data_IF_612415769038
#
_entry.id   IF_612415769038
#
_cell.length_a   1.000
_cell.length_b   1.000
_cell.length_c   1.000
_cell.angle_alpha   90.00
_cell.angle_beta   90.00
_cell.angle_gamma   90.00
#
_symmetry.space_group_name_H-M   'P 1'
#
loop_
_entity.id
_entity.type
_entity.pdbx_description
1 polymer ?
#
# COMPACT_ATOMS: atom_id res chain seq x y z
N UNK A 1 -18.59 18.35 -27.94
CA UNK A 1 -18.30 17.28 -26.55
C UNK A 1 -17.09 17.15 -26.22
N UNK A 2 -16.01 17.22 -26.24
CA UNK A 2 -14.47 17.03 -25.47
C UNK A 2 -14.77 16.45 -24.30
N UNK A 3 -15.02 14.89 -23.82
CA UNK A 3 -14.92 14.15 -22.71
C UNK A 3 -13.32 14.56 -22.84
N UNK A 4 -12.79 15.59 -21.72
CA UNK A 4 -12.08 15.69 -20.91
C UNK A 4 -11.16 14.37 -20.35
N UNK A 5 -11.01 13.54 -20.75
CA UNK A 5 -10.67 12.26 -20.47
C UNK A 5 -9.67 12.77 -18.77
N UNK A 6 -10.40 12.44 -17.81
CA UNK A 6 -9.16 12.63 -16.45
C UNK A 6 -7.99 11.07 -16.52
N UNK A 7 -7.05 11.58 -16.21
CA UNK A 7 -5.64 10.34 -15.96
C UNK A 7 -6.39 9.65 -15.24
N UNK A 8 -6.75 8.22 -15.13
CA UNK A 8 -7.46 7.35 -14.07
C UNK A 8 -6.16 7.30 -12.88
N UNK A 9 -5.08 7.55 -13.43
CA UNK A 9 -3.83 7.70 -12.73
C UNK A 9 -3.41 9.18 -11.63
N UNK A 10 -3.89 9.19 -10.67
CA UNK A 10 -3.58 10.45 -10.29
C UNK A 10 -3.52 10.55 -8.79
N UNK A 11 -3.29 11.58 -7.67
CA UNK A 11 -2.80 11.38 -6.11
C UNK A 11 -4.51 10.99 -5.78
N UNK A 12 -4.75 10.18 -4.45
CA UNK A 12 -5.87 9.97 -4.30
C UNK A 12 -7.45 9.01 -4.72
N UNK A 13 -6.46 8.60 -6.34
CA UNK A 13 -7.77 7.83 -6.79
C UNK A 13 -8.57 6.99 -5.98
N UNK A 14 -7.91 6.25 -5.35
CA UNK A 14 -7.83 5.28 -4.42
C UNK A 14 -9.01 5.61 -3.71
N UNK A 15 -9.51 6.91 -3.11
CA UNK A 15 -10.78 7.42 -2.74
C UNK A 15 -11.84 6.96 -3.53
N UNK A 16 -11.73 6.56 -4.84
CA UNK A 16 -13.03 6.31 -5.84
C UNK A 16 -12.90 4.71 -5.54
N UNK A 17 -14.26 3.98 -5.35
CA UNK A 17 -14.42 2.90 -4.97
C UNK A 17 -14.64 2.16 -6.46
N UNK A 18 -15.09 2.85 -7.25
CA UNK A 18 -14.82 2.08 -8.68
C UNK A 18 -13.45 2.00 -9.29
N UNK A 19 -12.37 2.92 -9.32
CA UNK A 19 -11.11 3.08 -9.20
C UNK A 19 -10.47 1.65 -8.29
N UNK A 20 -10.94 1.19 -6.95
CA UNK A 20 -10.51 0.99 -6.29
C UNK A 20 -10.95 -0.35 -5.96
N UNK A 21 -12.47 -0.83 -7.06
CA UNK A 21 -12.89 -2.36 -6.69
C UNK A 21 -11.93 -2.59 -8.78
N UNK A 22 -11.65 -1.85 -9.14
CA UNK A 22 -10.66 -2.20 -10.57
C UNK A 22 -9.54 -2.44 -10.44
N UNK A 23 -9.02 -1.74 -9.56
CA UNK A 23 -7.42 -2.21 -9.07
C UNK A 23 -7.41 -3.69 -8.42
N UNK A 24 -8.73 -4.07 -7.59
CA UNK A 24 -8.43 -5.28 -6.65
C UNK A 24 -8.64 -6.21 -7.53
N UNK A 25 -9.38 -6.21 -8.86
CA UNK A 25 -9.14 -7.26 -10.10
C UNK A 25 -7.67 -7.82 -10.50
N UNK A 26 -7.01 -6.70 -10.38
CA UNK A 26 -5.65 -6.55 -10.84
C UNK A 26 -4.46 -7.29 -10.41
N UNK A 27 -5.11 -7.86 -8.38
CA UNK A 27 -4.42 -8.90 -7.64
C UNK A 27 -3.92 -9.87 -8.82
N UNK A 28 -4.33 -10.50 -9.29
CA UNK A 28 -4.32 -11.85 -9.96
C UNK A 28 -3.45 -11.56 -11.00
N UNK A 29 -2.88 -10.28 -11.66
CA UNK A 29 -1.89 -10.33 -12.79
C UNK A 29 -0.44 -11.34 -12.63
N UNK A 30 -0.05 -11.43 -13.41
CA UNK A 30 1.21 -12.44 -13.02
C UNK A 30 2.16 -11.67 -12.58
N UNK A 31 2.34 -10.14 -12.61
CA UNK A 31 3.40 -9.73 -11.87
C UNK A 31 3.34 -9.27 -10.80
N UNK A 32 2.29 -9.46 -10.47
CA UNK A 32 2.01 -9.11 -8.64
C UNK A 32 1.50 -10.34 -7.58
N UNK A 33 0.84 -11.41 -8.73
CA UNK A 33 -0.02 -12.46 -7.71
C UNK A 33 1.11 -12.83 -6.51
N UNK A 34 2.25 -13.56 -6.82
CA UNK A 34 3.48 -13.95 -5.94
C UNK A 34 3.54 -13.30 -4.61
N UNK A 35 3.30 -11.85 -5.05
CA UNK A 35 3.72 -11.03 -3.47
C UNK A 35 1.76 -10.44 -3.08
N UNK A 36 1.05 -10.80 -3.32
CA UNK A 36 -0.22 -10.84 -3.03
C UNK A 36 -0.32 -12.05 -2.15
N UNK A 37 0.06 -13.21 -2.20
CA UNK A 37 0.16 -14.71 -1.97
C UNK A 37 1.31 -14.30 -0.53
N UNK A 38 2.14 -13.84 -0.62
CA UNK A 38 3.22 -13.16 0.59
C UNK A 38 2.53 -12.41 1.28
N UNK A 39 1.49 -11.53 0.92
CA UNK A 39 0.87 -10.38 1.96
C UNK A 39 -0.04 -11.82 2.79
N UNK A 40 -1.11 -12.50 1.55
CA UNK A 40 -1.68 -13.41 2.72
C UNK A 40 -1.28 -14.45 3.49
N UNK A 41 -0.21 -14.93 3.22
CA UNK A 41 0.96 -15.35 4.39
C UNK A 41 0.96 -14.85 5.57
N UNK A 42 1.56 -13.30 5.21
CA UNK A 42 1.55 -12.14 6.55
C UNK A 42 0.87 -11.62 7.25
N UNK A 43 -0.82 -12.00 6.63
CA UNK A 43 -2.13 -12.00 7.37
C UNK A 43 -2.22 -13.02 8.32
N UNK A 44 -2.13 -14.58 7.79
CA UNK A 44 -2.19 -15.39 8.40
C UNK A 44 -0.92 -15.75 9.89
N UNK A 45 -0.02 -15.75 9.38
CA UNK A 45 1.18 -15.10 10.51
C UNK A 45 0.92 -14.38 11.71
N UNK A 46 0.95 -12.97 11.07
CA UNK A 46 0.52 -12.05 12.58
C UNK A 46 -1.11 -12.51 13.40
N UNK A 47 -1.79 -12.82 12.87
CA UNK A 47 -2.87 -13.47 13.42
C UNK A 47 -4.23 -13.19 12.94
N UNK A 48 -5.14 -13.71 13.93
CA UNK A 48 -6.39 -12.79 13.70
C UNK A 48 -6.34 -11.19 13.42
N UNK A 49 -7.45 -10.71 12.75
CA UNK A 49 -7.26 -9.15 12.96
C UNK A 49 -6.23 -8.04 11.99
N UNK A 50 -4.97 -8.85 11.93
CA UNK A 50 -3.81 -8.30 11.19
C UNK A 50 -4.08 -7.55 9.82
N UNK A 51 -4.38 -6.23 10.06
CA UNK A 51 -4.79 -5.47 8.80
C UNK A 51 -3.25 -5.14 7.94
N UNK A 52 -3.00 -6.20 6.91
CA UNK A 52 -1.83 -6.27 5.87
C UNK A 52 -2.64 -5.42 4.43
N UNK A 53 -2.24 -4.44 4.03
CA UNK A 53 -2.81 -3.97 3.28
C UNK A 53 -1.62 -4.58 1.54
N UNK A 54 -2.45 -5.00 0.79
CA UNK A 54 -1.70 -5.88 -0.53
C UNK A 54 -0.91 -4.33 -0.88
N UNK A 55 0.05 -4.99 -1.91
CA UNK A 55 0.82 -4.35 -3.02
C UNK A 55 0.23 -3.85 -4.26
N UNK A 56 0.48 -2.88 -4.77
CA UNK A 56 -0.61 -2.00 -5.41
C UNK A 56 -0.03 -2.68 -7.01
N UNK A 57 -0.97 -3.40 -7.38
CA UNK A 57 -0.68 -3.61 -9.06
C UNK A 57 -0.69 -2.88 -10.59
N UNK A 58 -0.39 -1.51 -10.27
CA UNK A 58 -0.07 -0.98 -10.93
C UNK A 58 1.44 -0.70 -10.83
N UNK A 59 2.12 -1.05 -9.64
CA UNK A 59 3.63 -1.02 -9.28
C UNK A 59 4.34 -2.32 -9.97
N UNK A 60 5.66 -1.95 -10.02
CA UNK A 60 6.67 -3.64 -10.95
C UNK A 60 6.01 -4.79 -10.30
N UNK A 61 5.34 -4.65 -9.23
CA UNK A 61 5.58 -6.15 -8.84
C UNK A 61 6.73 -6.98 -8.52
N UNK A 62 6.54 -8.54 -8.70
CA UNK A 62 7.94 -9.19 -8.83
C UNK A 62 9.00 -8.69 -9.55
N UNK A 63 8.84 -7.39 -10.23
CA UNK A 63 9.21 -6.80 -11.83
C UNK A 63 10.49 -5.67 -11.15
N UNK A 64 9.96 -5.06 -9.66
CA UNK A 64 10.92 -3.93 -9.34
C UNK A 64 12.21 -4.19 -9.57
N UNK A 65 13.08 -2.93 -9.74
CA UNK A 65 14.35 -2.84 -9.94
C UNK A 65 14.62 -1.95 -8.54
N UNK A 66 13.45 -1.01 -7.89
CA UNK A 66 13.40 -0.01 -6.62
C UNK A 66 12.66 -0.45 -5.66
N UNK A 67 13.29 -0.56 -4.44
CA UNK A 67 12.37 -0.22 -3.49
C UNK A 67 12.07 0.42 -2.38
N UNK A 68 10.74 1.34 -2.21
CA UNK A 68 10.97 2.33 -1.34
C UNK A 68 10.23 1.41 0.01
N UNK A 69 11.34 1.86 1.46
CA UNK A 69 10.73 1.09 2.89
C UNK A 69 10.06 2.46 3.44
N UNK A 70 9.09 2.50 3.59
CA UNK A 70 8.27 3.30 4.99
C UNK A 70 8.48 2.81 6.32
N UNK A 71 7.58 3.41 7.12
CA UNK A 71 7.41 2.62 8.35
C UNK A 71 6.45 1.88 8.69
N UNK A 72 5.02 2.10 8.07
CA UNK A 72 3.92 0.65 8.64
C UNK A 72 2.51 1.92 7.61
N UNK A 73 1.78 0.87 7.23
CA UNK A 73 0.44 1.58 6.50
C UNK A 73 -0.12 2.33 7.49
N UNK A 74 -0.55 3.43 7.00
CA UNK A 74 -1.88 4.75 7.75
C UNK A 74 -3.11 3.80 7.82
N UNK A 75 -4.24 4.51 8.26
CA UNK A 75 -5.62 4.21 8.29
C UNK A 75 -6.04 3.69 6.59
N UNK A 76 -5.72 5.22 5.92
CA UNK A 76 -5.91 5.14 4.72
C UNK A 76 -5.36 4.13 3.36
N UNK A 77 -4.39 3.44 3.87
CA UNK A 77 -3.80 2.24 3.07
C UNK A 77 -4.71 1.02 3.27
N UNK A 78 -5.41 0.78 4.58
CA UNK A 78 -5.87 -0.21 5.30
C UNK A 78 -7.25 -0.10 4.68
N UNK A 79 -7.77 0.85 4.40
CA UNK A 79 -8.80 1.60 3.87
C UNK A 79 -9.01 1.26 2.32
N UNK A 80 -7.78 1.74 1.62
CA UNK A 80 -7.93 1.40 0.25
C UNK A 80 -7.60 -0.23 0.27
N UNK A 81 -6.95 -0.68 0.74
CA UNK A 81 -6.52 -2.43 0.78
C UNK A 81 -5.26 -2.11 -0.03
N UNK A 82 -4.49 -1.17 -0.20
CA UNK A 82 -3.12 -1.14 -1.05
C UNK A 82 -2.45 -0.11 -0.06
N UNK A 83 -0.81 -0.59 -0.24
CA UNK A 83 0.13 0.31 -0.14
C UNK A 83 0.53 0.62 -1.66
N UNK A 84 0.15 2.39 -2.04
CA UNK A 84 -0.09 3.06 -3.13
C UNK A 84 -0.11 4.81 -2.79
N UNK A 85 0.84 4.77 -4.04
CA UNK A 85 0.57 6.67 -4.04
C UNK A 85 -0.40 6.86 -4.55
N UNK A 86 -1.38 6.30 -4.72
CA UNK A 86 -3.01 6.90 -5.27
C UNK A 86 -3.41 6.72 -3.51
N UNK A 87 -3.32 6.22 -3.15
CA UNK A 87 -3.94 6.18 -1.41
C UNK A 87 -4.89 7.57 -1.59
N UNK A 88 -6.07 7.88 -0.70
CA UNK A 88 -6.45 9.13 -0.04
C UNK A 88 -6.02 9.26 1.05
N UNK A 89 -4.92 10.33 1.36
CA UNK A 89 -4.18 10.73 2.01
C UNK A 89 -3.04 11.63 1.78
N UNK A 90 -2.28 12.18 2.22
CA UNK A 90 -1.14 13.40 1.80
C UNK A 90 0.53 12.27 1.68
N UNK A 91 0.22 11.84 2.63
CA UNK A 91 1.31 10.96 2.51
C UNK A 91 1.84 9.97 1.14
N UNK A 92 0.62 9.86 0.54
CA UNK A 92 0.85 8.86 -0.79
C UNK A 92 0.79 9.86 -1.84
N UNK A 93 -0.05 11.02 -1.38
CA UNK A 93 0.50 12.42 -2.76
C UNK A 93 1.67 12.41 -2.79
N UNK A 94 2.15 13.20 -1.76
CA UNK A 94 3.72 13.38 -1.95
C UNK A 94 4.82 12.35 -2.52
N UNK A 95 4.44 11.00 -1.91
CA UNK A 95 5.03 10.07 -2.93
C UNK A 95 5.11 9.95 -4.37
N UNK A 96 3.71 10.43 -4.66
CA UNK A 96 3.12 10.20 -6.27
C UNK A 96 4.13 11.46 -6.94
N UNK A 97 3.52 12.76 -6.38
CA UNK A 97 4.29 13.77 -6.93
C UNK A 97 6.21 14.00 -6.70
N UNK A 98 6.75 13.23 -6.08
CA UNK A 98 7.70 13.20 -5.91
C UNK A 98 8.66 12.16 -7.01
N UNK A 99 7.79 11.18 -7.22
CA UNK A 99 8.14 10.38 -7.71
C UNK A 99 8.41 10.89 -9.88
N UNK A 100 6.66 11.29 -9.65
CA UNK A 100 6.71 12.45 -10.78
C UNK A 100 7.87 13.60 -11.41
N UNK A 101 7.83 13.78 -10.11
CA UNK A 101 9.31 15.28 -10.18
C UNK A 101 10.58 14.76 -10.22
N UNK A 102 10.90 13.05 -9.96
CA UNK A 102 12.10 12.37 -9.78
C UNK A 102 12.37 11.65 -11.26
N UNK A 103 11.18 11.60 -12.41
CA UNK A 103 11.17 10.96 -13.26
C UNK A 103 11.21 9.19 -12.93
N UNK A 104 10.89 8.78 -11.73
CA UNK A 104 10.63 7.42 -11.74
C UNK A 104 9.45 6.59 -12.21
N UNK A 105 9.78 5.70 -12.79
CA UNK A 105 8.69 4.92 -13.29
C UNK A 105 7.93 4.50 -12.62
N UNK A 106 6.66 4.01 -12.17
CA UNK A 106 5.88 2.99 -11.66
C UNK A 106 6.19 1.59 -12.13
N UNK A 107 6.43 1.18 -13.11
CA UNK A 107 7.09 0.22 -14.11
C UNK A 107 7.96 -0.28 -13.37
N UNK A 108 9.02 0.46 -12.88
CA UNK A 108 10.56 0.06 -12.21
C UNK A 108 10.22 -0.15 -10.45
N UNK A 109 9.00 0.25 -10.24
CA UNK A 109 9.26 0.79 -8.49
C UNK A 109 7.97 0.04 -7.89
N UNK A 110 8.10 -0.26 -6.54
CA UNK A 110 7.45 -1.10 -5.37
C UNK A 110 7.59 -0.24 -4.09
N UNK A 111 6.29 0.00 -3.89
CA UNK A 111 6.10 0.65 -2.29
C UNK A 111 6.12 -0.13 -0.93
N UNK A 112 6.82 -0.48 0.00
CA UNK A 112 6.29 -1.37 0.70
C UNK A 112 6.81 -0.70 2.42
N UNK A 113 6.35 -1.06 3.68
CA UNK A 113 6.84 -0.81 5.32
C UNK A 113 7.92 -1.71 5.66
N UNK A 114 8.09 -1.37 6.61
CA UNK A 114 8.94 -2.49 7.80
C UNK A 114 8.14 -2.81 8.42
N UNK A 115 7.42 -2.04 8.94
CA UNK A 115 5.69 -2.97 9.46
C UNK A 115 4.96 -3.36 8.56
N UNK A 116 4.85 -4.32 8.03
CA UNK A 116 3.66 -4.31 7.02
C UNK A 116 2.52 -4.42 7.24
N UNK A 117 1.75 -4.40 8.92
CA UNK A 117 0.39 -4.22 9.25
C UNK A 117 0.43 -2.98 10.18
N UNK A 118 -0.52 -3.00 9.78
CA UNK A 118 -1.31 -1.40 10.71
C UNK A 118 -1.30 -1.38 11.92
N UNK A 119 -0.61 -0.57 12.59
CA UNK A 119 -0.27 -0.42 14.47
C UNK A 119 -1.23 0.35 15.02
N UNK A 120 -2.19 0.81 14.40
CA UNK A 120 -3.20 2.23 15.08
C UNK A 120 -3.80 1.35 15.87
N UNK A 121 -4.97 2.64 16.34
CA UNK A 121 -6.29 1.93 17.32
C UNK A 121 -7.82 1.91 16.12
N UNK A 122 -7.52 2.54 14.84
CA UNK A 122 -8.90 2.17 14.23
C UNK A 122 -8.95 3.36 12.95
N UNK A 123 -8.46 4.65 14.39
CA UNK A 123 -9.03 6.50 14.11
C UNK A 123 -7.35 6.66 13.61
N UNK A 124 -6.22 6.98 13.94
CA UNK A 124 -4.92 6.85 13.81
C UNK A 124 -3.47 5.95 14.02
N UNK A 125 -2.89 5.97 13.04
CA UNK A 125 -1.77 5.30 13.98
C UNK A 125 -0.65 6.05 14.44
N UNK A 126 -0.26 4.69 15.51
CA UNK A 126 0.61 5.00 16.14
C UNK A 126 1.95 4.90 15.83
N UNK A 127 2.95 5.61 16.88
CA UNK A 127 4.47 5.46 16.30
C UNK A 127 4.98 3.79 16.53
N UNK A 128 5.30 3.28 15.65
CA UNK A 128 6.43 2.17 15.74
C UNK A 128 7.58 1.48 16.86
N UNK A 129 6.74 1.00 17.60
CA UNK A 129 7.78 0.36 18.87
C UNK A 129 9.21 0.02 18.44
N UNK A 130 9.96 -0.05 19.38
CA UNK A 130 11.28 -1.14 18.97
C UNK A 130 11.08 -2.94 18.55
N UNK A 131 9.70 -3.27 19.28
CA UNK A 131 9.31 -4.53 19.20
C UNK A 131 8.83 -4.76 17.80
N UNK A 132 7.45 -3.73 17.26
CA UNK A 132 7.09 -3.27 15.97
C UNK A 132 8.23 -3.61 15.57
N UNK A 133 8.97 -3.11 15.26
CA UNK A 133 10.37 -3.04 13.97
C UNK A 133 10.30 -4.01 14.07
N UNK A 134 11.35 -5.10 15.04
CA UNK A 134 12.06 -6.02 15.61
C UNK A 134 10.84 -7.47 14.61
N UNK A 135 9.63 -7.03 14.63
CA UNK A 135 8.84 -8.27 14.78
C UNK A 135 8.07 -7.75 12.97
N UNK A 136 8.02 -6.37 12.55
CA UNK A 136 8.01 -6.36 10.74
C UNK A 136 9.59 -6.67 10.31
N UNK A 137 10.51 -6.51 10.56
CA UNK A 137 11.49 -6.68 9.93
C UNK A 137 12.04 -8.22 9.67
N UNK A 138 11.26 -8.93 10.00
CA UNK A 138 11.60 -10.21 10.34
C UNK A 138 11.09 -11.41 9.08
N UNK A 139 9.49 -10.59 8.45
CA UNK A 139 9.58 -10.92 6.91
C UNK A 139 10.09 -10.36 5.47
N UNK A 140 11.28 -9.06 6.14
CA UNK A 140 11.48 -8.33 5.17
C UNK A 140 12.19 -8.87 4.29
N UNK A 141 13.08 -10.10 4.53
CA UNK A 141 14.36 -11.19 3.77
C UNK A 141 13.38 -11.99 2.39
N UNK A 142 12.34 -12.27 2.79
CA UNK A 142 11.62 -13.40 2.04
C UNK A 142 11.19 -11.94 0.46
N UNK A 143 10.26 -11.22 1.15
CA UNK A 143 9.88 -10.32 0.27
C UNK A 143 11.42 -9.57 -0.66
N UNK A 144 12.46 -9.61 -0.29
CA UNK A 144 13.76 -9.13 -1.16
C UNK A 144 14.04 -10.05 -1.92
N UNK A 145 13.61 -11.05 -1.59
CA UNK A 145 14.38 -12.71 -2.22
C UNK A 145 13.25 -12.68 -3.67
N UNK A 146 11.61 -12.64 -3.51
CA UNK A 146 11.11 -12.13 -4.83
C UNK A 146 11.09 -11.38 -5.86
N UNK A 147 12.09 -10.22 -4.99
CA UNK A 147 12.28 -8.97 -6.51
C UNK A 147 13.54 -9.25 -6.87
N UNK A 148 13.93 -10.26 -7.70
CA UNK A 148 14.72 -10.62 -9.05
C UNK A 148 15.99 -9.75 -9.68
N UNK A 149 15.01 -8.69 -10.02
CA UNK A 149 15.70 -7.49 -10.53
C UNK A 149 15.51 -6.00 -9.60
N UNK A 150 15.48 -6.60 -8.25
CA UNK A 150 16.38 -5.31 -7.38
C UNK A 150 17.39 -4.86 -7.38
N UNK A 151 17.59 -3.46 -7.85
CA UNK A 151 18.61 -3.08 -7.65
C UNK A 151 19.01 -1.89 -6.64
N UNK A 152 18.42 -1.40 -6.06
CA UNK A 152 18.08 -0.24 -5.07
C UNK A 152 17.16 -0.52 -4.18
N UNK A 153 17.15 0.22 -3.14
CA UNK A 153 16.55 0.36 -1.79
C UNK A 153 16.57 1.99 -1.24
N UNK A 154 15.09 2.85 -0.82
CA UNK A 154 15.31 4.14 -0.72
C UNK A 154 14.80 3.48 0.77
N UNK A 155 15.00 3.80 1.78
CA UNK A 155 14.60 4.07 2.92
C UNK A 155 13.72 5.36 3.36
N UNK A 156 13.56 5.48 3.53
CA UNK A 156 12.17 6.60 3.82
C UNK A 156 11.74 6.94 5.13
N UNK A 157 12.86 7.68 5.91
CA UNK A 157 12.54 8.04 7.41
C UNK A 157 13.13 7.14 8.69
N UNK A 158 13.48 7.33 9.71
CA UNK A 158 14.31 6.87 10.50
C UNK A 158 13.86 5.31 11.48
N UNK A 159 12.21 5.25 11.05
CA UNK A 159 12.22 3.57 11.11
C UNK A 159 12.54 2.69 9.96
N UNK A 160 12.31 3.33 8.62
CA UNK A 160 12.14 2.28 7.48
C UNK A 160 13.78 1.92 7.50
N UNK A 161 14.78 3.19 8.46
CA UNK A 161 16.15 3.05 7.89
C UNK A 161 16.85 1.81 8.77
N UNK A 162 16.16 1.30 10.16
CA UNK A 162 16.36 0.48 10.56
C UNK A 162 16.72 -0.85 10.00
N UNK A 163 16.10 -1.26 8.58
CA UNK A 163 15.92 -2.11 7.82
C UNK A 163 17.21 -2.26 7.27
N UNK A 164 18.21 -1.41 7.21
CA UNK A 164 19.13 -1.02 6.19
C UNK A 164 20.27 -2.05 6.42
N UNK A 165 21.03 -2.36 8.05
CA UNK A 165 21.93 -3.26 8.25
C UNK A 165 21.53 -4.68 7.38
N UNK A 166 20.39 -5.08 7.31
CA UNK A 166 19.66 -6.26 7.60
C UNK A 166 20.08 -6.47 6.24
N UNK A 167 19.40 -5.61 4.87
CA UNK A 167 19.19 -5.36 3.76
C UNK A 167 20.80 -5.30 2.89
N UNK A 168 21.07 -4.80 3.66
CA UNK A 168 23.27 -4.80 3.34
C UNK A 168 23.52 -6.15 3.87
N UNK A 169 23.25 -6.61 4.75
CA UNK A 169 23.66 -8.46 4.87
C UNK A 169 23.13 -9.24 3.79
N UNK A 170 22.15 -8.88 3.41
CA UNK A 170 21.17 -9.84 2.90
C UNK A 170 21.84 -10.21 1.24
N UNK A 171 22.00 -8.70 0.83
CA UNK A 171 21.84 -8.17 -0.77
C UNK A 171 22.94 -7.16 -0.63
N UNK A 172 23.99 -7.55 -0.59
CA UNK A 172 25.41 -6.84 -0.33
C UNK A 172 25.51 -5.58 -1.85
N UNK A 173 24.81 -6.15 -2.72
CA UNK A 173 25.30 -5.77 -4.89
C UNK A 173 23.94 -4.52 -4.38
N UNK A 174 23.13 -4.46 -3.52
CA UNK A 174 22.20 -3.19 -3.77
C UNK A 174 22.83 -1.67 -3.24
N UNK A 175 22.18 -0.80 -4.38
CA UNK A 175 22.41 0.49 -4.13
C UNK A 175 21.46 0.97 -2.60
N UNK A 176 21.80 1.39 -1.46
CA UNK A 176 21.25 1.61 -0.58
C UNK A 176 21.35 3.43 -0.19
N UNK A 177 20.41 3.95 -0.03
CA UNK A 177 19.67 5.20 -0.04
C UNK A 177 19.07 5.03 0.89
N UNK A 178 18.82 6.65 1.81
CA UNK A 178 18.09 7.34 2.70
C UNK A 178 17.84 8.24 2.82
N UNK A 179 16.27 8.78 3.14
CA UNK A 179 16.34 10.16 2.91
C UNK A 179 15.00 10.26 3.97
N UNK A 180 14.05 11.70 4.40
CA UNK A 180 13.36 11.62 5.17
C UNK A 180 12.51 11.49 4.94
N UNK A 181 10.80 11.18 5.74
CA UNK A 181 9.56 10.34 5.41
C UNK A 181 8.72 11.65 4.93
N UNK A 182 8.25 10.95 3.41
CA UNK A 182 7.03 11.98 3.09
C UNK A 182 5.98 12.47 3.42
N UNK A 183 5.96 12.05 4.89
CA UNK A 183 4.60 12.71 5.51
C UNK A 183 4.60 14.46 5.25
N UNK A 184 3.37 14.87 5.53
CA UNK A 184 3.12 16.05 5.73
C UNK A 184 4.01 17.28 6.81
N UNK A 185 3.73 15.83 7.86
CA UNK A 185 4.42 16.37 8.81
C UNK A 185 5.73 16.87 8.79
N UNK A 186 6.69 16.01 8.69
CA UNK A 186 8.39 16.00 8.28
C UNK A 186 8.25 16.87 6.71
N UNK A 187 7.76 17.25 5.92
CA UNK A 187 7.95 17.71 4.53
C UNK A 187 7.38 19.46 5.17
N UNK A 188 6.73 19.97 5.55
CA UNK A 188 6.40 21.21 6.25
C UNK A 188 7.28 21.79 7.13
N UNK A 189 8.24 20.19 7.76
CA UNK A 189 8.55 21.05 9.29
C UNK A 189 9.95 22.10 9.24
N UNK A 190 10.38 21.97 7.31
CA UNK A 190 11.39 22.72 7.46
C UNK A 190 11.47 23.43 5.82
N UNK A 191 11.80 24.46 5.84
CA UNK A 191 12.14 24.63 4.10
C UNK A 191 13.78 24.05 3.73
N UNK A 192 13.25 23.76 2.67
CA UNK A 192 14.51 22.52 1.79
C UNK A 192 13.66 20.86 1.70
N UNK A 193 12.88 20.49 2.89
CA UNK A 193 12.97 19.43 3.13
C UNK A 193 12.21 18.37 1.83
N UNK A 194 11.62 18.74 1.07
CA UNK A 194 11.21 18.58 -0.44
C UNK A 194 12.05 18.00 -0.89
N UNK A 195 12.80 19.36 -1.56
CA UNK A 195 13.80 19.50 -2.06
C UNK A 195 15.03 18.45 -1.92
N UNK A 196 15.24 18.19 -0.14
CA UNK A 196 15.89 17.31 -0.18
C UNK A 196 15.87 16.22 -0.37
N UNK A 197 14.35 15.45 -0.31
CA UNK A 197 13.82 14.29 -0.50
C UNK A 197 14.09 14.20 -2.02
N UNK A 198 13.85 14.75 -2.94
CA UNK A 198 13.75 14.93 -4.05
C UNK A 198 15.26 14.65 -4.85
N UNK A 199 15.84 15.39 -4.64
CA UNK A 199 17.32 15.44 -4.75
C UNK A 199 17.80 13.82 -4.49
N UNK A 200 17.55 12.80 -3.23
CA UNK A 200 17.72 11.24 -3.45
C UNK A 200 17.01 10.68 -4.03
N UNK A 201 16.06 10.73 -4.30
CA UNK A 201 15.28 10.13 -5.50
C UNK A 201 15.58 10.77 -6.81
N UNK A 202 16.24 11.83 -6.97
CA UNK A 202 16.67 11.49 -8.66
C UNK A 202 18.42 10.98 -8.54
N UNK A 203 19.15 10.84 -7.42
CA UNK A 203 19.77 10.33 -7.60
C UNK A 203 19.38 9.04 -7.98
N UNK A 204 18.47 8.19 -7.14
CA UNK A 204 17.87 7.13 -7.35
C UNK A 204 17.94 6.63 -9.00
N UNK A 205 16.49 7.81 -9.28
CA UNK A 205 16.76 7.52 -10.82
C UNK A 205 17.89 7.65 -11.92
N UNK A 206 18.65 8.47 -11.64
CA UNK A 206 19.97 8.43 -12.48
C UNK A 206 20.92 7.06 -12.07
N UNK A 207 20.55 6.17 -10.83
CA UNK A 207 21.43 5.21 -10.89
C UNK A 207 20.64 4.05 -11.74
N UNK A 208 18.91 4.18 -11.58
CA UNK A 208 18.66 3.01 -12.51
C UNK A 208 18.54 3.21 -14.08
N UNK A 209 18.88 4.62 -14.32
CA UNK A 209 19.39 4.96 -15.74
C UNK A 209 20.45 4.39 -16.78
N UNK A 210 21.27 3.77 -15.52
CA UNK A 210 22.68 2.94 -15.95
C UNK A 210 22.19 2.04 -16.41
N UNK A 211 20.98 1.24 -15.88
CA UNK A 211 20.56 -0.18 -16.29
C UNK A 211 19.05 -0.15 -17.18
N UNK A 212 19.27 0.47 -18.43
CA UNK A 212 18.18 0.45 -19.27
C UNK A 212 17.49 -0.71 -19.15
N UNK A 213 16.22 -1.09 -18.30
CA UNK A 213 15.63 -2.10 -19.00
C UNK A 213 15.19 -2.32 -20.13
N UNK A 214 15.56 -3.35 -20.75
CA UNK A 214 15.75 -3.88 -22.27
C UNK A 214 14.06 -3.29 -22.91
N UNK A 215 14.22 -2.18 -23.34
CA UNK A 215 12.94 -1.63 -24.06
C UNK A 215 12.53 -2.15 -25.09
N UNK A 216 11.38 -2.80 -24.97
CA UNK A 216 9.89 -3.36 -25.76
C UNK A 216 8.93 -1.94 -25.39
N UNK A 217 9.12 -0.92 -26.42
CA UNK A 217 8.63 0.02 -26.15
C UNK A 217 8.01 0.77 -24.96
N UNK A 218 7.53 2.34 -25.25
CA UNK A 218 6.67 2.60 -23.98
C UNK A 218 5.39 2.54 -24.41
N UNK A 219 5.17 1.46 -23.49
CA UNK A 219 3.94 1.35 -23.56
C UNK A 219 3.57 2.19 -22.38
N UNK A 220 2.84 3.10 -22.99
CA UNK A 220 1.98 3.98 -21.80
C UNK A 220 1.80 2.92 -20.99
N UNK A 221 1.62 3.00 -19.29
CA UNK A 221 0.85 2.24 -18.80
C UNK A 221 -0.21 2.14 -19.16
N UNK A 222 -0.42 0.58 -19.22
CA UNK A 222 -1.32 0.32 -19.95
C UNK A 222 -2.95 0.95 -20.17
N UNK A 223 -2.97 2.33 -21.47
CA UNK A 223 -3.43 3.13 -21.42
C UNK A 223 -5.00 2.28 -20.56
N UNK A 224 -5.48 2.92 -19.42
CA UNK A 224 -6.18 1.77 -18.57
C UNK A 224 -7.55 1.77 -19.87
N UNK A 225 -7.81 0.76 -20.54
CA UNK A 225 -8.66 -0.06 -21.45
C UNK A 225 -9.70 1.16 -20.52
N UNK A 226 -10.38 1.49 -21.56
CA UNK A 226 -10.86 2.95 -21.13
C UNK A 226 -11.92 2.00 -19.65
N UNK A 227 -12.09 2.42 -18.60
CA UNK A 227 -12.38 1.30 -17.86
C UNK A 227 -13.73 2.69 -18.19
N UNK A 228 -14.65 2.05 -18.87
CA UNK A 228 -16.61 1.55 -18.87
C UNK A 228 -16.04 1.17 -17.29
N UNK A 229 -16.15 2.08 -15.60
CA UNK A 229 -16.20 1.58 -14.84
C UNK A 229 -17.81 1.33 -14.84
N UNK A 230 -18.35 -0.12 -15.37
CA UNK A 230 -19.24 -0.62 -15.11
C UNK A 230 -19.77 -0.37 -13.86
N UNK A 231 -20.97 0.19 -13.91
CA UNK A 231 -21.38 0.80 -11.94
C UNK A 231 -21.21 -0.93 -11.52
N UNK A 232 -20.10 -0.73 -10.50
CA UNK A 232 -20.33 -1.62 -9.48
C UNK A 232 -22.23 -2.60 -10.20
N UNK A 233 -22.25 -3.83 -9.98
CA UNK A 233 -23.46 -4.67 -10.04
C UNK A 233 -24.14 -4.45 -8.78
N UNK A 234 -25.39 -4.61 -8.88
CA UNK A 234 -26.24 -4.47 -7.46
C UNK A 234 -25.89 -5.30 -6.45
N UNK A 235 -25.25 -5.91 -7.17
CA UNK A 235 -24.76 -7.03 -5.99
C UNK A 235 -23.60 -6.99 -5.25
N UNK A 236 -22.32 -6.25 -5.87
CA UNK A 236 -21.10 -5.29 -5.59
C UNK A 236 -21.56 -4.17 -4.84
N UNK A 237 -22.32 -3.22 -5.13
CA UNK A 237 -23.12 -2.09 -4.21
C UNK A 237 -23.25 -2.52 -3.24
N UNK A 238 -24.28 -3.78 -3.00
CA UNK A 238 -25.00 -3.85 -1.74
C UNK A 238 -23.87 -4.97 -1.27
N UNK A 239 -22.60 -5.74 -1.17
CA UNK A 239 -21.91 -6.29 -0.87
C UNK A 239 -21.12 -5.03 -0.25
N UNK A 240 -20.85 -3.96 -0.81
CA UNK A 240 -19.93 -3.01 -0.43
C UNK A 240 -20.08 -2.31 1.07
N UNK A 241 -21.81 -1.70 0.81
CA UNK A 241 -22.50 -1.39 2.01
C UNK A 241 -22.29 -2.25 3.02
N UNK A 242 -23.03 -3.71 3.03
CA UNK A 242 -22.72 -4.59 3.94
C UNK A 242 -21.33 -4.69 4.76
N UNK A 243 -20.17 -4.75 4.25
CA UNK A 243 -19.21 -4.85 4.50
C UNK A 243 -18.57 -2.97 5.82
N UNK A 244 -19.24 -2.32 5.17
CA UNK A 244 -19.23 -0.86 5.79
C UNK A 244 -20.04 -0.79 7.30
N UNK A 245 -20.72 -1.42 7.13
CA UNK A 245 -21.93 -1.39 8.37
C UNK A 245 -21.10 -2.57 9.15
N UNK A 246 -20.83 -3.88 8.56
CA UNK A 246 -19.97 -5.06 9.08
C UNK A 246 -18.79 -4.58 10.34
N UNK A 247 -17.52 -3.53 9.49
CA UNK A 247 -16.84 -3.08 10.19
C UNK A 247 -17.24 -1.47 11.11
N UNK A 248 -18.41 -1.39 11.07
CA UNK A 248 -18.69 -0.33 12.16
C UNK A 248 -19.13 -1.04 13.42
N UNK A 249 -19.91 -1.92 13.06
CA UNK A 249 -20.17 -3.12 14.30
C UNK A 249 -19.43 -3.57 14.88
N UNK A 250 -18.34 -4.32 14.21
CA UNK A 250 -17.00 -4.83 14.89
C UNK A 250 -16.34 -3.78 15.54
N UNK A 251 -16.14 -2.63 14.97
CA UNK A 251 -14.99 -1.75 15.91
C UNK A 251 -16.13 -1.13 17.22
N UNK A 252 -17.43 -1.37 17.17
CA UNK A 252 -18.27 -0.43 18.29
C UNK A 252 -18.61 -1.95 19.23
N UNK A 253 -18.27 -3.00 19.08
CA UNK A 253 -18.43 -4.10 19.96
C UNK A 253 -16.21 -4.29 20.61
N UNK A 254 -15.62 -3.67 20.20
CA UNK A 254 -14.17 -3.48 20.07
C UNK A 254 -14.41 -2.58 21.79
N UNK A 255 -15.13 -1.42 20.96
CA UNK A 255 -14.99 -0.11 22.07
C UNK A 255 -15.83 -0.49 22.84
N UNK A 256 -17.03 -1.02 22.95
CA UNK A 256 -17.28 -1.48 24.58
C UNK A 256 -16.80 -2.11 25.26
N UNK A 257 -16.01 -3.32 24.50
CA UNK A 257 -15.66 -4.05 25.65
C UNK A 257 -14.00 -3.88 26.52
N UNK A 258 -13.62 -2.34 25.82
CA UNK A 258 -12.57 -2.04 26.38
C UNK A 258 -13.02 -0.55 27.87
N UNK A 259 -14.31 -0.33 26.97
CA UNK A 259 -15.15 0.70 28.01
C UNK A 259 -15.71 0.11 29.49
N UNK A 260 -15.76 -1.06 29.49
CA UNK A 260 -16.36 -1.36 30.02
C UNK A 260 -17.85 -1.00 30.59
N UNK A 261 -18.21 -0.33 30.03
CA UNK A 261 -19.60 0.18 29.75
C UNK A 261 -20.63 -1.57 29.40
N UNK A 262 -21.84 -1.34 29.97
CA UNK A 262 -22.82 -2.00 29.51
C UNK A 262 -23.62 -1.53 27.74
N UNK A 263 -22.41 -1.85 27.32
CA UNK A 263 -22.64 -1.89 25.52
C UNK A 263 -23.71 -2.27 24.85
N UNK A 264 -24.83 -2.71 24.49
CA UNK A 264 -25.22 -3.46 23.28
C UNK A 264 -24.12 -4.12 22.40
N UNK A 265 -24.29 -5.57 22.93
CA UNK A 265 -23.66 -6.74 21.54
C UNK A 265 -24.31 -6.75 20.38
N UNK A 266 -23.48 -6.51 19.31
CA UNK A 266 -24.11 -6.40 17.91
C UNK A 266 -23.74 -7.91 17.10
N UNK A 267 -23.06 -8.79 17.75
CA UNK A 267 -22.97 -10.44 17.15
C UNK A 267 -23.81 -10.92 16.75
N UNK A 268 -25.18 -10.66 16.95
CA UNK A 268 -25.87 -11.21 16.05
C UNK A 268 -26.29 -10.50 14.28
N UNK A 269 -26.24 -9.24 14.74
CA UNK A 269 -26.28 -8.04 13.48
C UNK A 269 -25.02 -8.43 12.64
N UNK A 270 -23.56 -8.74 12.97
CA UNK A 270 -22.31 -9.18 12.68
C UNK A 270 -22.45 -10.36 11.76
N UNK A 271 -22.99 -11.71 12.33
CA UNK A 271 -23.39 -12.79 11.85
C UNK A 271 -24.02 -12.84 10.78
N UNK A 272 -25.16 -11.90 10.68
CA UNK A 272 -26.19 -12.26 9.42
C UNK A 272 -25.50 -11.28 8.55
N UNK A 273 -24.97 -10.55 8.70
CA UNK A 273 -23.85 -9.19 7.48
C UNK A 273 -22.79 -10.16 7.08
N UNK A 274 -21.96 -11.26 8.00
CA UNK A 274 -21.13 -12.16 7.38
C UNK A 274 -21.69 -13.10 6.29
N UNK A 275 -23.06 -13.39 6.94
CA UNK A 275 -23.73 -14.48 6.07
C UNK A 275 -24.20 -13.79 4.72
N UNK A 276 -24.51 -12.59 4.94
CA UNK A 276 -24.93 -11.62 3.58
C UNK A 276 -24.01 -11.79 2.35
N UNK A 277 -22.78 -11.37 3.16
CA UNK A 277 -21.38 -11.09 2.17
C UNK A 277 -21.43 -12.50 1.58
N UNK A 278 -21.05 -13.69 2.20
CA UNK A 278 -20.78 -15.02 1.75
C UNK A 278 -22.04 -15.34 0.34
N UNK A 279 -23.34 -15.25 0.63
CA UNK A 279 -24.22 -15.26 0.07
C UNK A 279 -24.03 -14.71 -1.29
N UNK A 280 -23.20 -12.81 -1.32
CA UNK A 280 -22.90 -12.46 -2.68
C UNK A 280 -21.61 -12.52 -3.30
N UNK A 281 -21.45 -13.89 -2.64
CA UNK A 281 -19.94 -14.49 -3.34
C UNK A 281 -18.44 -13.75 -3.04
N UNK A 282 -18.88 -12.52 -2.30
CA UNK A 282 -18.17 -11.62 -1.28
C UNK A 282 -17.48 -12.41 -0.12
N UNK A 283 -16.61 -12.60 -0.44
CA UNK A 283 -16.03 -13.57 1.49
C UNK A 283 -15.94 -12.25 2.25
N UNK A 284 -16.56 -12.82 3.28
CA UNK A 284 -16.31 -11.85 4.26
C UNK A 284 -15.36 -10.79 5.26
N UNK A 285 -14.37 -10.74 4.38
CA UNK A 285 -13.33 -10.48 4.66
C UNK A 285 -12.63 -8.81 3.96
N UNK A 286 -13.77 -8.18 4.02
CA UNK A 286 -14.12 -6.66 3.65
C UNK A 286 -14.09 -5.69 4.75
#
# INVERSE_FOLDING_TARGET
MEQLWESVDRPKSLGDPAVKGARIRQLREPHVAPLTAYVEELRLEAGPGAQVPDFDPWDAGVGAEILFLLEAPGARAVASTFVSRNNPDETAKNMFLLHEDADIPRTRSLLWNVVPWYIGDGARIRAATPQDLEQGLKPLPRLIQMLPKLRAVVFMGKNAQQAQPQVAALRPDLRLVACAHPSPKVLNTRPGNREAILAVLREAAAFLNQFPSASLFVAQPPRPAPVTLQPLTREEQVAQQIAQVLQSLKNAEKDGQVTQATSPSFAREIAVLERALKLLGVDARF
#
